data_IF_021038936765
#
_entry.id   IF_021038936765
#
_cell.length_a   1.000
_cell.length_b   1.000
_cell.length_c   1.000
_cell.angle_alpha   90.00
_cell.angle_beta   90.00
_cell.angle_gamma   90.00
#
_symmetry.space_group_name_H-M   'P 1'
#
loop_
_entity.id
_entity.type
_entity.pdbx_description
1 polymer ?
#
# COMPACT_ATOMS: atom_id res chain seq x y z
N UNK A 1 3.36 15.98 -36.49
CA UNK A 1 2.90 15.49 -34.97
C UNK A 1 3.43 14.44 -34.37
N UNK A 2 3.70 14.49 -33.19
CA UNK A 2 4.86 13.55 -32.53
C UNK A 2 3.85 13.02 -31.68
N UNK A 3 3.55 11.60 -32.05
CA UNK A 3 2.77 10.41 -31.45
C UNK A 3 3.74 10.28 -30.25
N UNK A 4 3.59 10.66 -29.61
CA UNK A 4 3.82 10.46 -27.71
C UNK A 4 3.06 9.48 -27.67
N UNK A 5 3.33 8.25 -27.48
CA UNK A 5 2.61 7.12 -27.05
C UNK A 5 2.04 7.12 -25.80
N UNK A 6 1.33 8.12 -24.80
CA UNK A 6 1.26 7.95 -23.28
C UNK A 6 1.75 6.40 -23.06
N UNK A 7 2.97 6.17 -22.14
CA UNK A 7 2.63 5.03 -21.23
C UNK A 7 0.76 4.77 -20.74
N UNK A 8 0.77 3.38 -20.89
CA UNK A 8 -0.57 3.21 -20.48
C UNK A 8 -0.26 2.66 -18.85
N UNK A 9 -0.98 3.42 -18.18
CA UNK A 9 -0.73 3.26 -16.82
C UNK A 9 -1.83 2.14 -16.12
N UNK A 10 -1.07 1.32 -15.01
CA UNK A 10 -1.97 0.12 -14.57
C UNK A 10 -2.89 1.15 -13.81
N UNK A 11 -3.83 0.60 -13.74
CA UNK A 11 -5.33 1.14 -12.82
C UNK A 11 -5.52 0.02 -11.93
N UNK A 12 -6.53 0.00 -10.97
CA UNK A 12 -7.23 -1.03 -10.41
C UNK A 12 -8.26 -1.87 -11.44
N UNK A 13 -9.03 -0.80 -12.41
CA UNK A 13 -9.46 -1.69 -13.48
C UNK A 13 -8.93 -2.30 -14.17
N UNK A 14 -7.41 -2.23 -14.61
CA UNK A 14 -6.42 -2.99 -15.26
C UNK A 14 -5.98 -4.33 -14.41
N UNK A 15 -5.94 -4.03 -12.89
CA UNK A 15 -5.49 -5.26 -11.99
C UNK A 15 -6.97 -6.29 -11.96
N UNK A 16 -8.19 -5.77 -12.20
CA UNK A 16 -9.43 -6.14 -12.26
C UNK A 16 -9.69 -7.39 -13.53
N UNK A 17 -9.15 -6.65 -14.74
CA UNK A 17 -9.49 -6.95 -16.35
C UNK A 17 -8.44 -8.44 -16.03
N UNK A 18 -6.72 -7.79 -15.24
CA UNK A 18 -5.51 -9.44 -15.61
C UNK A 18 -6.06 -10.31 -14.51
N UNK A 19 -7.04 -10.53 -13.64
CA UNK A 19 -7.96 -11.17 -12.89
C UNK A 19 -8.26 -12.19 -13.55
N UNK A 20 -9.30 -11.56 -14.26
CA UNK A 20 -10.52 -11.92 -14.91
C UNK A 20 -10.44 -13.28 -15.95
N UNK A 21 -8.57 -12.13 -17.14
CA UNK A 21 -7.84 -13.15 -18.10
C UNK A 21 -6.86 -13.79 -17.66
N UNK A 22 -6.99 -14.28 -16.52
CA UNK A 22 -5.97 -15.50 -16.16
C UNK A 22 -4.69 -14.50 -15.84
N UNK A 23 -4.24 -13.38 -16.43
CA UNK A 23 -3.06 -13.01 -16.09
C UNK A 23 -2.31 -12.81 -14.69
N UNK A 24 -1.17 -13.32 -14.26
CA UNK A 24 -0.71 -12.81 -13.09
C UNK A 24 -0.01 -11.18 -12.42
N UNK A 25 -0.30 -11.00 -11.43
CA UNK A 25 -0.08 -9.67 -11.43
C UNK A 25 0.96 -9.55 -10.48
N UNK A 26 2.28 -9.02 -11.11
CA UNK A 26 3.66 -8.84 -10.08
C UNK A 26 3.77 -7.65 -9.56
N UNK A 27 3.72 -7.94 -8.24
CA UNK A 27 3.90 -7.04 -7.14
C UNK A 27 5.14 -6.87 -6.10
N UNK A 28 5.62 -5.60 -5.96
CA UNK A 28 7.01 -5.90 -5.30
C UNK A 28 7.04 -4.35 -4.32
N UNK A 29 8.03 -4.41 -3.22
CA UNK A 29 8.12 -3.16 -2.35
C UNK A 29 8.91 -2.37 -2.42
N UNK A 30 8.49 -1.29 -2.73
CA UNK A 30 10.15 -0.08 -3.10
C UNK A 30 9.72 1.01 -2.04
N UNK A 31 11.21 2.11 -1.65
CA UNK A 31 10.99 2.56 -0.61
C UNK A 31 11.73 4.05 -1.45
N UNK A 32 12.06 4.28 -2.19
CA UNK A 32 13.15 5.12 -2.77
C UNK A 32 12.73 5.43 -4.52
N UNK A 33 13.17 6.50 -4.81
CA UNK A 33 13.30 6.91 -6.31
C UNK A 33 13.91 5.81 -7.13
N UNK A 34 15.15 5.47 -6.94
CA UNK A 34 15.62 4.85 -7.65
C UNK A 34 15.54 2.73 -7.81
N UNK A 35 14.77 2.65 -7.06
CA UNK A 35 14.37 1.10 -7.11
C UNK A 35 12.54 1.40 -7.42
N UNK A 36 12.18 2.29 -7.45
CA UNK A 36 10.82 2.78 -7.69
C UNK A 36 10.96 2.25 -9.26
N UNK A 37 12.30 3.24 -9.60
CA UNK A 37 12.29 3.48 -11.12
C UNK A 37 12.60 2.27 -12.43
N UNK A 38 13.42 1.43 -11.39
CA UNK A 38 13.98 0.49 -12.18
C UNK A 38 13.06 -0.40 -12.28
N UNK A 39 12.39 -0.80 -10.96
CA UNK A 39 11.11 -1.55 -10.74
C UNK A 39 10.15 -1.40 -12.13
N UNK A 40 9.69 -0.15 -12.30
CA UNK A 40 8.39 0.45 -13.55
C UNK A 40 8.97 0.21 -14.34
N UNK A 41 10.42 0.72 -14.59
CA UNK A 41 10.95 0.26 -16.11
C UNK A 41 11.20 -1.08 -16.54
N UNK A 42 11.25 -2.22 -15.22
CA UNK A 42 11.17 -3.64 -15.38
C UNK A 42 9.75 -4.12 -15.63
N UNK A 43 8.56 -3.44 -15.55
CA UNK A 43 7.44 -4.05 -16.57
C UNK A 43 6.89 -4.51 -15.05
N UNK A 44 6.92 -3.80 -13.59
CA UNK A 44 6.23 -4.06 -12.45
C UNK A 44 4.61 -3.52 -12.49
N UNK A 45 3.85 -4.55 -12.12
CA UNK A 45 2.64 -3.91 -12.21
C UNK A 45 1.99 -3.25 -10.67
N UNK A 46 2.46 -3.31 -9.91
CA UNK A 46 2.27 -2.59 -8.40
C UNK A 46 3.39 -2.82 -7.82
N UNK A 47 3.63 -1.49 -7.53
CA UNK A 47 4.95 -1.20 -6.29
C UNK A 47 3.74 -1.06 -5.24
N UNK A 48 4.60 -1.40 -3.92
CA UNK A 48 4.12 -1.53 -2.13
C UNK A 48 5.26 -0.47 -2.10
N UNK A 49 4.62 0.58 -1.50
CA UNK A 49 5.03 1.39 -0.09
C UNK A 49 4.80 0.83 0.99
N UNK A 50 5.58 -0.19 1.45
CA UNK A 50 4.97 -0.60 3.08
C UNK A 50 5.63 -0.08 4.13
N UNK A 51 4.95 -0.41 4.99
CA UNK A 51 5.21 0.15 6.71
C UNK A 51 6.31 -0.48 6.83
N UNK A 52 7.14 -1.80 6.32
CA UNK A 52 7.83 -2.64 6.35
C UNK A 52 9.38 -1.58 6.18
N UNK A 53 9.29 -0.18 5.99
CA UNK A 53 10.24 1.13 5.63
C UNK A 53 10.87 0.74 7.08
N UNK A 54 9.87 0.83 8.54
CA UNK A 54 10.13 0.38 9.37
C UNK A 54 11.25 -0.55 9.86
N UNK A 55 11.46 -1.81 9.11
CA UNK A 55 12.33 -2.55 10.04
C UNK A 55 13.91 -2.77 8.67
N UNK A 56 13.64 -2.24 7.08
CA UNK A 56 14.25 -2.66 6.27
C UNK A 56 14.66 -1.12 5.63
N UNK A 57 14.52 0.05 6.19
CA UNK A 57 15.26 1.10 6.09
C UNK A 57 15.73 1.89 7.35
N UNK A 58 14.82 1.79 8.46
CA UNK A 58 15.02 2.86 9.61
C UNK A 58 15.67 1.68 10.53
N UNK A 59 16.02 -0.15 10.64
CA UNK A 59 16.78 -1.10 11.17
C UNK A 59 15.54 -1.07 12.83
N UNK A 60 14.45 -0.85 12.92
CA UNK A 60 13.29 -0.92 14.04
C UNK A 60 13.24 -2.60 13.64
N UNK A 61 12.77 -3.41 15.06
CA UNK A 61 12.09 -4.94 15.32
C UNK A 61 10.98 -5.11 14.30
N UNK A 62 9.70 -3.69 14.41
CA UNK A 62 8.86 -4.12 13.92
C UNK A 62 8.29 -2.76 13.53
N UNK A 63 7.35 -2.59 12.26
CA UNK A 63 6.61 -1.84 11.73
C UNK A 63 5.99 -0.88 12.42
N UNK A 64 6.09 -0.51 13.36
CA UNK A 64 5.11 0.02 14.19
C UNK A 64 5.72 1.42 14.60
N UNK A 65 6.83 1.53 14.61
CA UNK A 65 7.15 3.23 14.70
C UNK A 65 7.12 4.08 13.83
N UNK A 66 6.76 3.46 12.73
CA UNK A 66 6.59 4.38 11.54
C UNK A 66 5.62 5.51 11.60
N UNK A 67 6.23 6.56 11.25
CA UNK A 67 5.21 7.56 11.36
C UNK A 67 4.33 7.72 9.98
N UNK A 68 3.49 8.64 9.87
CA UNK A 68 2.96 8.99 8.96
C UNK A 68 3.60 10.28 8.11
N UNK A 69 4.46 10.56 8.64
CA UNK A 69 5.67 11.37 7.99
C UNK A 69 6.12 10.93 7.09
N UNK A 70 6.82 9.81 7.75
CA UNK A 70 8.03 8.63 7.23
C UNK A 70 7.50 8.38 5.84
N UNK A 71 6.07 7.48 6.40
CA UNK A 71 5.54 6.76 4.85
C UNK A 71 5.72 7.75 4.25
N UNK A 72 5.02 9.28 4.27
CA UNK A 72 4.57 10.47 3.26
C UNK A 72 5.71 10.50 2.44
N UNK A 73 7.01 10.50 2.86
CA UNK A 73 8.44 10.85 2.38
C UNK A 73 8.52 9.56 1.21
N UNK A 74 8.59 8.35 2.25
CA UNK A 74 8.74 7.25 1.12
C UNK A 74 7.62 6.93 -0.07
N UNK A 75 6.80 7.40 0.32
CA UNK A 75 5.65 7.16 -1.19
C UNK A 75 6.17 8.33 -1.98
N UNK A 76 6.29 9.79 -1.40
CA UNK A 76 6.45 11.05 -2.61
C UNK A 76 7.74 10.25 -3.02
N UNK A 77 8.72 10.03 -2.63
CA UNK A 77 9.99 9.37 -3.26
C UNK A 77 9.83 8.36 -4.43
N UNK A 78 8.90 7.08 -4.28
CA UNK A 78 8.78 6.13 -4.90
C UNK A 78 7.39 6.52 -5.93
N UNK A 79 6.53 7.20 -6.10
CA UNK A 79 5.37 8.06 -6.59
C UNK A 79 6.34 8.87 -7.98
N UNK A 80 7.76 9.47 -7.32
CA UNK A 80 8.13 10.24 -8.38
C UNK A 80 9.25 9.26 -9.45
N UNK A 81 9.17 8.13 -8.88
CA UNK A 81 10.24 7.31 -9.50
C UNK A 81 9.12 6.76 -10.78
N UNK A 82 7.96 6.10 -10.51
CA UNK A 82 6.76 5.30 -11.20
C UNK A 82 6.48 6.48 -12.66
N UNK A 83 6.27 5.78 -13.20
CA UNK A 83 5.59 6.63 -14.57
C UNK A 83 4.27 5.36 -14.85
N UNK A 84 4.63 4.00 -14.70
CA UNK A 84 3.26 3.11 -15.15
C UNK A 84 3.15 2.18 -13.93
N UNK A 85 3.26 1.61 -13.13
CA UNK A 85 2.58 0.70 -12.50
C UNK A 85 2.07 1.39 -11.54
N UNK A 86 1.00 0.61 -10.76
CA UNK A 86 0.38 1.35 -9.74
C UNK A 86 1.01 1.37 -8.34
N UNK A 87 0.39 2.77 -7.86
CA UNK A 87 1.49 2.88 -6.49
C UNK A 87 0.71 2.42 -4.90
N UNK A 88 0.17 1.54 -4.43
CA UNK A 88 0.18 1.49 -2.78
C UNK A 88 0.84 1.53 -2.08
N UNK A 89 0.15 2.51 -0.80
CA UNK A 89 0.75 2.32 0.03
C UNK A 89 0.15 2.12 1.53
N UNK A 90 0.91 1.60 2.46
CA UNK A 90 0.38 0.98 3.63
C UNK A 90 0.07 2.26 4.62
N UNK A 91 -1.31 2.18 4.78
CA UNK A 91 -1.48 2.91 6.55
C UNK A 91 -0.67 2.40 7.76
N UNK A 92 0.34 3.47 7.95
CA UNK A 92 0.97 3.34 9.25
C UNK A 92 0.20 2.77 10.52
N UNK A 93 0.78 1.95 11.17
CA UNK A 93 -0.07 1.83 12.75
C UNK A 93 -0.20 3.13 13.87
N UNK A 94 -1.53 2.74 13.95
CA UNK A 94 -2.22 3.78 14.60
C UNK A 94 -2.76 4.99 14.28
N UNK A 95 -3.06 5.33 12.82
CA UNK A 95 -3.84 6.09 11.77
C UNK A 95 -4.70 5.60 11.43
N UNK A 96 -5.30 4.21 11.29
CA UNK A 96 -6.94 3.68 10.75
C UNK A 96 -7.53 3.04 12.12
N UNK A 97 -6.82 2.50 13.33
CA UNK A 97 -7.63 1.84 14.30
C UNK A 97 -8.12 1.97 15.34
N UNK A 98 -7.98 3.30 15.60
CA UNK A 98 -8.59 4.18 16.88
C UNK A 98 -10.31 4.57 16.51
N UNK A 99 -10.74 5.10 14.98
CA UNK A 99 -11.85 4.96 14.42
C UNK A 99 -11.84 5.60 12.98
N UNK A 100 -12.61 5.45 12.62
CA UNK A 100 -13.00 5.93 11.29
C UNK A 100 -12.43 7.18 10.35
N UNK A 101 -12.62 8.41 11.20
CA UNK A 101 -12.45 9.66 11.08
C UNK A 101 -10.87 9.70 10.80
N UNK A 102 -10.46 9.75 11.61
CA UNK A 102 -9.09 9.08 11.87
C UNK A 102 -8.26 8.78 10.79
N UNK A 103 -9.01 7.45 10.42
CA UNK A 103 -8.65 6.75 9.17
C UNK A 103 -8.70 7.51 8.27
N UNK A 104 -10.01 8.87 7.68
CA UNK A 104 -10.45 9.43 6.59
C UNK A 104 -9.21 10.47 6.10
N UNK A 105 -9.22 10.82 7.41
CA UNK A 105 -8.05 12.27 6.93
C UNK A 105 -6.82 11.85 6.98
N UNK A 106 -6.32 10.52 7.65
CA UNK A 106 -5.22 10.13 7.21
C UNK A 106 -4.49 9.76 5.56
N UNK A 107 -5.40 9.24 5.69
CA UNK A 107 -6.15 8.47 4.35
C UNK A 107 -5.75 10.05 2.99
N UNK A 108 -6.78 10.81 3.12
CA UNK A 108 -6.68 11.82 2.62
C UNK A 108 -5.12 12.91 2.58
N UNK A 109 -4.72 12.67 3.79
CA UNK A 109 -3.01 12.69 3.96
C UNK A 109 -1.97 12.63 2.44
N UNK A 110 -2.19 11.36 3.13
CA UNK A 110 -1.37 10.38 2.17
C UNK A 110 -1.39 10.48 0.65
N UNK A 111 -2.79 10.43 0.08
CA UNK A 111 -3.16 10.82 -1.44
C UNK A 111 -2.98 11.97 -1.80
N UNK A 112 -3.13 12.99 -1.10
CA UNK A 112 -3.13 14.33 -1.31
C UNK A 112 -1.20 15.03 -1.68
N UNK A 113 -0.65 14.38 -0.73
CA UNK A 113 0.76 14.97 -0.52
C UNK A 113 1.53 13.86 -1.37
N UNK A 114 1.23 12.69 -1.88
CA UNK A 114 2.00 11.41 -2.39
C UNK A 114 1.89 11.41 -3.67
N UNK A 115 0.46 11.51 -4.05
CA UNK A 115 0.11 11.41 -5.79
C UNK A 115 0.04 9.95 -5.98
N UNK A 116 -0.56 8.99 -4.11
CA UNK A 116 -0.43 7.53 -4.62
C UNK A 116 -1.55 7.27 -4.87
N UNK A 117 -1.89 5.97 -5.77
CA UNK A 117 -2.72 5.45 -6.35
C UNK A 117 -3.95 4.76 -5.34
N UNK A 118 -3.41 3.89 -4.40
CA UNK A 118 -4.90 2.83 -3.24
C UNK A 118 -3.77 3.34 -2.18
N UNK A 119 -4.58 3.12 -1.24
CA UNK A 119 -3.41 2.42 0.30
C UNK A 119 -3.92 1.09 0.84
N UNK A 120 -3.14 0.35 1.91
CA UNK A 120 -2.91 -0.99 2.16
C UNK A 120 -3.68 -0.46 3.72
N UNK A 121 -4.63 -1.22 4.32
CA UNK A 121 -5.30 -1.32 5.52
C UNK A 121 -5.16 -2.87 5.71
N UNK A 122 -4.32 -3.39 7.19
CA UNK A 122 -4.26 -4.27 8.13
C UNK A 122 -5.10 -4.82 9.22
N UNK A 123 -6.04 -5.81 8.76
CA UNK A 123 -6.99 -6.44 9.71
C UNK A 123 -7.91 -6.70 9.29
N UNK A 124 -9.39 -6.90 9.79
CA UNK A 124 -10.57 -7.69 9.10
C UNK A 124 -11.72 -6.85 9.47
N UNK A 125 -12.36 -7.28 10.61
CA UNK A 125 -13.83 -6.58 11.32
C UNK A 125 -13.03 -5.56 12.60
N UNK A 126 -12.25 -5.83 12.98
CA UNK A 126 -12.03 -4.61 13.56
C UNK A 126 -12.09 -3.44 13.05
N UNK A 127 -11.39 -3.39 12.08
CA UNK A 127 -10.97 -2.00 11.01
C UNK A 127 -12.01 -1.68 10.23
N UNK A 128 -13.67 -2.63 9.89
CA UNK A 128 -14.27 -2.57 8.43
C UNK A 128 -14.79 -0.92 8.36
N UNK A 129 -15.27 -0.32 10.08
CA UNK A 129 -15.73 0.75 9.78
C UNK A 129 -14.74 1.94 9.11
N UNK A 130 -13.26 1.54 9.56
CA UNK A 130 -12.50 2.28 8.70
C UNK A 130 -12.10 2.42 7.12
N UNK A 131 -12.34 1.45 6.62
CA UNK A 131 -12.08 0.77 5.60
C UNK A 131 -13.31 1.33 4.79
N UNK A 132 -14.31 1.34 4.89
CA UNK A 132 -15.48 2.09 4.29
C UNK A 132 -15.42 3.02 4.45
N UNK A 133 -15.40 3.80 5.27
CA UNK A 133 -15.30 5.37 5.08
C UNK A 133 -14.06 5.79 4.46
N UNK A 134 -13.26 5.37 4.14
CA UNK A 134 -11.83 5.27 3.24
C UNK A 134 -12.28 5.52 1.72
N UNK A 135 -13.22 3.71 1.35
CA UNK A 135 -13.91 3.44 0.05
C UNK A 135 -14.71 4.74 -0.35
N UNK A 136 -15.28 5.04 0.49
CA UNK A 136 -16.53 6.11 0.72
C UNK A 136 -16.17 7.53 0.58
N UNK A 137 -15.17 7.65 0.29
CA UNK A 137 -14.13 9.08 0.06
C UNK A 137 -13.98 8.54 -1.00
N UNK A 138 -13.66 7.52 -1.83
CA UNK A 138 -12.95 7.27 -3.14
C UNK A 138 -11.77 7.01 -3.40
N UNK A 139 -11.44 6.41 -2.23
CA UNK A 139 -10.07 6.18 -2.27
C UNK A 139 -9.94 4.58 -2.38
N UNK A 140 -9.06 4.05 -3.48
CA UNK A 140 -9.12 2.71 -3.45
C UNK A 140 -8.09 1.99 -2.29
N UNK A 141 -8.72 0.68 -1.50
CA UNK A 141 -8.00 -0.05 -0.82
C UNK A 141 -7.45 -2.13 -1.12
N UNK A 142 -6.33 -1.14 -0.54
CA UNK A 142 -6.08 -2.86 -0.33
C UNK A 142 -6.04 -3.51 1.03
N UNK A 143 -6.93 -4.76 1.01
CA UNK A 143 -7.07 -5.17 1.98
C UNK A 143 -5.68 -6.54 2.47
N UNK A 144 -5.66 -6.86 3.96
CA UNK A 144 -4.37 -7.21 4.29
C UNK A 144 -4.77 -8.64 5.09
N UNK A 145 -4.82 -9.61 4.92
CA UNK A 145 -5.58 -10.02 6.40
C UNK A 145 -4.15 -11.71 6.64
N UNK A 146 -4.45 -12.48 7.18
CA UNK A 146 -4.11 -13.68 8.05
C UNK A 146 -2.95 -13.18 8.82
N UNK A 147 -1.27 -12.96 8.93
CA UNK A 147 -0.49 -12.85 9.21
C UNK A 147 0.07 -11.12 8.96
N UNK A 148 -0.57 -10.26 9.69
CA UNK A 148 -0.66 -8.53 9.85
C UNK A 148 0.54 -8.44 11.12
N UNK A 149 1.89 -7.60 10.17
CA UNK A 149 3.10 -7.23 11.11
C UNK A 149 2.56 -5.98 12.01
N UNK A 150 1.73 -5.07 12.12
CA UNK A 150 0.84 -4.48 12.63
C UNK A 150 0.54 -5.20 14.14
N UNK A 151 -0.03 -6.52 13.92
CA UNK A 151 -0.52 -7.15 14.66
C UNK A 151 0.08 -8.13 15.89
N UNK A 152 1.78 -7.39 15.64
CA UNK A 152 3.00 -8.77 15.53
C UNK A 152 3.27 -8.72 17.50
N UNK A 153 2.54 -7.45 18.43
CA UNK A 153 2.56 -7.74 19.86
C UNK A 153 1.34 -8.57 20.62
N UNK A 154 0.21 -8.52 19.66
CA UNK A 154 -0.74 -9.45 19.55
C UNK A 154 -0.49 -10.98 19.64
N UNK A 155 0.25 -11.22 18.19
CA UNK A 155 0.26 -12.61 17.95
C UNK A 155 1.61 -13.61 18.72
N UNK A 156 2.16 -12.82 19.30
CA UNK A 156 3.61 -13.14 19.62
C UNK A 156 4.79 -13.41 18.83
N UNK A 157 4.24 -13.67 17.40
CA UNK A 157 4.91 -14.77 16.28
C UNK A 157 4.38 -14.19 14.87
N UNK A 158 5.39 -14.79 14.39
CA UNK A 158 5.23 -13.88 12.94
C UNK A 158 5.25 -15.87 11.61
N UNK A 159 4.19 -16.57 13.11
CA UNK A 159 3.90 -17.80 12.36
C UNK A 159 2.43 -17.31 11.00
N UNK A 160 2.65 -18.45 9.65
CA UNK A 160 1.02 -17.55 9.33
C UNK A 160 -0.39 -18.41 10.03
N UNK A 161 -1.00 -17.56 9.94
CA UNK A 161 -2.59 -17.61 10.08
C UNK A 161 -3.44 -17.78 8.83
N UNK A 162 -4.84 -18.14 9.72
CA UNK A 162 -5.75 -18.95 8.81
C UNK A 162 -5.63 -19.66 7.78
N UNK A 163 -5.16 -20.70 8.32
CA UNK A 163 -4.63 -22.21 8.29
C UNK A 163 -6.21 -23.26 8.04
N UNK A 164 -6.70 -22.44 8.96
CA UNK A 164 -8.24 -23.54 9.44
C UNK A 164 -9.33 -22.78 8.99
N UNK A 165 -10.32 -23.43 8.27
CA UNK A 165 -11.73 -23.04 8.15
C UNK A 165 -12.41 -22.35 9.80
N UNK A 166 -12.47 -21.42 9.91
CA UNK A 166 -13.63 -21.10 11.17
C UNK A 166 -14.72 -21.02 10.99
#
# INVERSE_FOLDING_TARGET
MSTYSAVKKITTNTLLKMKTDGSKIAMITAYDFSFARLFDQAGIDVILVGDSASNVMAGHETTLPLTLEQMIYHAQSVVRGVQRSLVVIDMPFGTYQSNSDIAVASAIRIMKETGGHSLKLEGGREVLDSIKKVVDAGIPVMGHLGLTPQSIYKFGTYTVRAKEEA
#
